data_IF_785078330849
#
_entry.id   IF_785078330849
#
_cell.length_a   1.000
_cell.length_b   1.000
_cell.length_c   1.000
_cell.angle_alpha   90.00
_cell.angle_beta   90.00
_cell.angle_gamma   90.00
#
_symmetry.space_group_name_H-M   'P 1'
#
loop_
_entity.id
_entity.type
_entity.pdbx_description
1 polymer ?
#
# COMPACT_ATOMS: atom_id res chain seq x y z
N UNK A 1 -5.17 10.23 -29.90
CA UNK A 1 -5.45 9.94 -28.34
C UNK A 1 -3.96 10.58 -27.37
N UNK A 2 -4.07 11.76 -27.19
CA UNK A 2 -3.28 12.01 -26.33
C UNK A 2 -3.32 11.69 -24.61
N UNK A 3 -2.33 10.89 -24.49
CA UNK A 3 -2.31 10.33 -22.80
C UNK A 3 -3.10 10.68 -21.87
N UNK A 4 -2.74 12.25 -21.89
CA UNK A 4 -3.88 13.36 -20.70
C UNK A 4 -5.41 12.67 -20.80
N UNK A 5 -5.83 12.12 -21.37
CA UNK A 5 -7.51 11.54 -21.57
C UNK A 5 -7.47 9.96 -20.92
N UNK A 6 -6.81 9.69 -20.36
CA UNK A 6 -6.89 8.55 -19.79
C UNK A 6 -7.23 8.52 -18.22
N UNK A 7 -8.55 8.59 -17.88
CA UNK A 7 -8.69 8.11 -16.57
C UNK A 7 -8.01 6.94 -15.99
N UNK A 8 -7.01 6.98 -15.36
CA UNK A 8 -6.69 6.32 -14.56
C UNK A 8 -7.98 6.04 -13.28
N UNK A 9 -8.83 5.04 -13.52
CA UNK A 9 -10.01 5.11 -12.52
C UNK A 9 -10.94 6.19 -12.43
N UNK A 10 -11.37 7.19 -13.56
CA UNK A 10 -12.06 8.53 -12.90
C UNK A 10 -11.55 9.18 -11.85
N UNK A 11 -10.14 8.55 -11.11
CA UNK A 11 -9.61 9.71 -10.05
C UNK A 11 -9.26 10.86 -10.45
N UNK A 12 -9.94 12.15 -10.48
CA UNK A 12 -9.11 12.97 -11.16
C UNK A 12 -8.53 14.35 -10.54
N UNK A 13 -8.77 14.28 -8.97
CA UNK A 13 -8.31 14.67 -7.79
C UNK A 13 -7.25 13.66 -6.89
N UNK A 14 -6.30 14.27 -6.43
CA UNK A 14 -5.23 14.07 -5.13
C UNK A 14 -6.38 12.87 -4.01
N UNK A 15 -7.34 14.23 -3.65
CA UNK A 15 -8.20 13.82 -2.57
C UNK A 15 -9.47 13.36 -3.04
N UNK A 16 -9.55 12.84 -4.11
CA UNK A 16 -10.42 11.69 -4.55
C UNK A 16 -9.83 10.12 -4.92
N UNK A 17 -8.40 10.42 -5.00
CA UNK A 17 -7.46 8.73 -5.28
C UNK A 17 -7.34 8.57 -3.60
N UNK A 18 -6.66 9.44 -2.65
CA UNK A 18 -6.57 9.53 -1.36
C UNK A 18 -7.99 8.66 -0.65
N UNK A 19 -9.17 9.44 -1.17
CA UNK A 19 -10.32 8.72 -0.22
C UNK A 19 -11.10 7.27 -1.09
N UNK A 20 -10.21 7.13 -2.48
CA UNK A 20 -10.55 6.03 -2.77
C UNK A 20 -9.71 4.74 -2.00
N UNK A 21 -8.46 5.35 -1.21
CA UNK A 21 -7.24 4.17 -0.89
C UNK A 21 -7.96 3.97 0.51
N UNK A 22 -8.34 5.10 1.48
CA UNK A 22 -8.82 5.23 2.39
C UNK A 22 -10.37 4.24 2.60
N UNK A 23 -11.06 4.38 1.65
CA UNK A 23 -12.22 2.99 1.79
C UNK A 23 -11.67 1.77 1.36
N UNK A 24 -10.64 1.72 1.14
CA UNK A 24 -10.17 -0.02 0.60
C UNK A 24 -9.68 -0.51 1.71
N UNK A 25 -8.37 0.23 2.18
CA UNK A 25 -8.29 0.21 4.14
C UNK A 25 -9.19 -0.16 4.55
N UNK A 26 -10.41 0.81 4.76
CA UNK A 26 -11.38 0.58 6.29
C UNK A 26 -12.46 -0.56 5.55
N UNK A 27 -12.35 -1.08 4.57
CA UNK A 27 -12.90 -2.73 4.06
C UNK A 27 -12.14 -3.45 4.45
N UNK A 28 -10.70 -3.98 4.14
CA UNK A 28 -9.83 -4.37 5.09
C UNK A 28 -9.88 -4.33 6.39
N UNK A 29 -10.07 -3.57 7.04
CA UNK A 29 -10.09 -3.23 8.70
C UNK A 29 -11.58 -3.59 9.28
N UNK A 30 -12.50 -4.30 8.36
CA UNK A 30 -14.07 -4.69 8.45
C UNK A 30 -14.01 -6.10 8.54
N UNK A 31 -12.96 -6.47 7.28
CA UNK A 31 -12.95 -7.69 7.61
C UNK A 31 -11.58 -8.23 7.36
N UNK A 32 -10.55 -8.49 7.99
CA UNK A 32 -9.04 -8.61 7.78
C UNK A 32 -8.73 -10.02 7.56
N UNK A 33 -9.49 -11.02 7.35
CA UNK A 33 -8.89 -12.27 6.73
C UNK A 33 -9.65 -12.69 5.90
N UNK A 34 -10.16 -11.03 4.68
CA UNK A 34 -10.47 -11.11 3.22
C UNK A 34 -9.88 -11.00 2.53
N UNK A 35 -8.80 -12.21 1.78
CA UNK A 35 -7.86 -11.84 0.63
C UNK A 35 -8.11 -10.79 -0.68
N UNK A 36 -9.34 -10.76 -0.69
CA UNK A 36 -9.95 -9.80 -1.48
C UNK A 36 -9.46 -8.25 -1.59
N UNK A 37 -10.09 -7.91 -0.11
CA UNK A 37 -10.28 -6.73 0.25
C UNK A 37 -8.60 -6.48 0.74
N UNK A 38 -8.00 -7.50 1.12
CA UNK A 38 -6.17 -7.15 1.49
C UNK A 38 -5.39 -6.82 0.09
N UNK A 39 -6.37 -7.80 -1.13
CA UNK A 39 -4.89 -7.37 -2.50
C UNK A 39 -6.01 -5.87 -2.64
N UNK A 40 -7.12 -5.65 -2.36
CA UNK A 40 -7.84 -4.37 -3.33
C UNK A 40 -7.05 -3.10 -2.41
N UNK A 41 -6.84 -3.30 -0.96
CA UNK A 41 -5.72 -2.31 -0.50
C UNK A 41 -4.64 -2.11 -0.62
N UNK A 42 -3.96 -3.31 -1.03
CA UNK A 42 -2.34 -3.14 -1.56
C UNK A 42 -2.69 -2.61 -3.09
N UNK A 43 -3.57 -3.03 -4.10
CA UNK A 43 -3.17 -2.48 -5.27
C UNK A 43 -3.67 -0.62 -5.01
N UNK A 44 -4.08 -0.75 -4.78
CA UNK A 44 -4.80 0.79 -4.54
C UNK A 44 -3.63 1.65 -4.14
N UNK A 45 -3.29 1.47 -2.78
CA UNK A 45 -1.77 2.16 -2.39
C UNK A 45 -0.60 2.07 -3.68
N UNK A 46 -0.46 0.65 -4.31
CA UNK A 46 0.73 0.40 -4.90
C UNK A 46 0.58 1.44 -6.47
N UNK A 47 -0.88 1.52 -6.36
CA UNK A 47 -0.89 2.45 -8.19
C UNK A 47 -0.74 4.42 -7.82
N UNK A 48 -0.42 4.75 -6.98
CA UNK A 48 -0.25 6.36 -6.05
C UNK A 48 0.83 6.48 -6.93
N UNK A 49 1.99 5.89 -7.16
CA UNK A 49 2.95 6.90 -7.76
C UNK A 49 2.65 6.83 -9.18
N UNK A 50 2.26 5.84 -9.76
CA UNK A 50 1.20 5.46 -11.15
C UNK A 50 0.80 7.02 -11.36
N UNK A 51 -0.56 7.21 -10.66
CA UNK A 51 -1.27 8.09 -10.54
C UNK A 51 -0.75 9.87 -10.77
N UNK A 52 0.39 9.60 -9.42
CA UNK A 52 1.27 11.07 -9.64
C UNK A 52 2.21 11.20 -10.54
N UNK A 53 2.82 10.58 -11.09
CA UNK A 53 3.70 10.53 -12.45
C UNK A 53 2.65 10.80 -13.34
N UNK A 54 1.07 11.03 -13.69
CA UNK A 54 0.39 10.89 -15.06
C UNK A 54 -0.32 12.57 -14.84
N UNK A 55 -0.78 12.54 -13.39
CA UNK A 55 -1.57 13.93 -12.72
C UNK A 55 -1.10 14.98 -11.93
N UNK A 56 0.33 14.81 -11.69
CA UNK A 56 0.49 16.01 -10.93
C UNK A 56 1.28 17.10 -11.62
N UNK A 57 0.90 18.65 -12.02
CA UNK A 57 0.95 19.98 -12.60
C UNK A 57 2.31 20.01 -11.91
N UNK A 58 2.78 21.06 -13.08
CA UNK A 58 4.82 21.86 -12.98
C UNK A 58 4.58 22.24 -11.80
N UNK A 59 3.47 22.83 -11.19
CA UNK A 59 3.87 23.53 -9.41
C UNK A 59 3.61 22.55 -8.16
N UNK A 60 2.85 21.14 -8.44
CA UNK A 60 2.82 20.19 -7.28
C UNK A 60 3.59 19.49 -7.58
N UNK A 61 4.78 19.68 -8.21
CA UNK A 61 5.48 18.55 -8.72
C UNK A 61 7.04 19.02 -7.60
N UNK A 62 6.83 20.36 -8.42
CA UNK A 62 8.01 21.45 -7.20
C UNK A 62 7.75 21.74 -6.08
N UNK A 63 6.65 21.45 -5.21
CA UNK A 63 6.49 21.50 -4.40
C UNK A 63 6.92 19.94 -3.41
N UNK A 64 6.15 18.94 -3.95
CA UNK A 64 7.09 17.46 -3.09
C UNK A 64 8.48 16.84 -3.69
N UNK A 65 9.17 18.45 -4.08
CA UNK A 65 10.54 18.04 -4.86
C UNK A 65 10.94 16.51 -5.88
N UNK A 66 9.13 16.41 -6.54
CA UNK A 66 9.41 15.18 -7.77
C UNK A 66 9.77 15.31 -8.75
N UNK A 67 11.32 15.09 -9.55
CA UNK A 67 10.89 15.26 -10.84
C UNK A 67 10.48 14.38 -11.58
N UNK A 68 10.00 15.50 -13.17
CA UNK A 68 9.38 15.22 -14.12
C UNK A 68 9.97 13.79 -14.65
N UNK A 69 10.94 12.96 -14.19
CA UNK A 69 11.32 12.03 -14.96
C UNK A 69 9.96 10.81 -14.82
N UNK A 70 10.84 10.00 -15.12
CA UNK A 70 9.64 8.45 -15.88
C UNK A 70 9.18 7.77 -14.41
N UNK A 71 8.20 6.95 -14.74
CA UNK A 71 7.30 6.84 -13.33
C UNK A 71 8.22 5.79 -12.27
N UNK A 72 9.35 5.36 -13.16
CA UNK A 72 10.11 4.41 -12.15
C UNK A 72 10.85 5.34 -10.83
N UNK A 73 11.14 6.51 -11.36
CA UNK A 73 11.92 7.67 -10.63
C UNK A 73 11.04 8.28 -9.34
N UNK A 74 9.47 8.18 -9.89
CA UNK A 74 8.82 8.68 -8.82
C UNK A 74 8.65 7.56 -7.73
N UNK A 75 7.86 6.58 -8.13
CA UNK A 75 7.95 4.48 -7.36
C UNK A 75 9.54 5.44 -6.36
N UNK A 76 10.57 5.19 -7.35
CA UNK A 76 11.70 5.16 -6.27
C UNK A 76 11.62 6.23 -4.91
N UNK A 77 11.61 7.05 -5.44
CA UNK A 77 11.69 8.58 -5.03
C UNK A 77 10.75 8.49 -3.38
N UNK A 78 9.45 8.06 -3.35
CA UNK A 78 8.45 7.59 -2.48
C UNK A 78 8.90 6.04 -1.23
N UNK A 79 9.96 4.70 -2.57
CA UNK A 79 10.27 3.98 -1.88
C UNK A 79 11.49 3.68 -0.93
N UNK A 80 12.15 4.67 -1.16
CA UNK A 80 13.26 5.26 -0.74
C UNK A 80 12.89 5.92 0.66
N UNK A 81 11.68 6.95 1.17
CA UNK A 81 11.38 7.29 1.78
C UNK A 81 10.13 6.62 2.73
N UNK A 82 9.78 5.46 2.43
CA UNK A 82 8.88 4.14 3.32
C UNK A 82 9.65 3.07 2.59
N UNK A 83 9.89 2.09 3.33
CA UNK A 83 10.05 0.87 3.51
C UNK A 83 8.87 0.08 3.32
N UNK A 84 7.77 0.53 3.63
CA UNK A 84 6.79 -0.36 3.58
C UNK A 84 5.63 -0.10 1.73
N UNK A 85 6.08 0.75 1.45
CA UNK A 85 5.95 1.01 0.18
C UNK A 85 6.87 -0.25 -0.94
N UNK A 86 8.01 -0.77 -0.41
CA UNK A 86 8.93 -1.44 -1.20
C UNK A 86 8.03 -3.08 -0.65
N UNK A 87 7.24 -2.84 0.50
CA UNK A 87 7.11 -4.51 0.31
C UNK A 87 5.33 -5.03 -0.18
N UNK A 88 4.40 -3.19 -0.30
CA UNK A 88 3.18 -2.64 -0.81
C UNK A 88 3.22 -3.54 -2.23
N UNK A 89 4.71 -3.06 -2.86
CA UNK A 89 4.85 -3.69 -4.35
C UNK A 89 5.28 -4.63 -4.75
N UNK A 90 5.71 -5.76 -3.51
CA UNK A 90 6.42 -6.82 -3.28
C UNK A 90 5.12 -7.48 -3.47
N UNK A 91 4.15 -7.35 -3.16
CA UNK A 91 2.98 -8.04 -2.76
C UNK A 91 2.25 -8.24 -4.48
N UNK A 92 2.18 -6.33 -4.81
CA UNK A 92 1.16 -6.69 -5.89
C UNK A 92 2.21 -7.19 -7.03
N UNK A 93 3.16 -7.28 -7.23
CA UNK A 93 3.87 -7.62 -8.01
C UNK A 93 3.84 -9.25 -7.96
N UNK A 94 3.14 -10.21 -6.95
CA UNK A 94 3.57 -11.41 -6.97
C UNK A 94 4.81 -12.24 -6.08
N UNK A 95 5.69 -11.37 -5.84
CA UNK A 95 6.65 -11.68 -5.09
C UNK A 95 6.51 -11.94 -3.56
N UNK A 96 5.55 -11.66 -3.12
CA UNK A 96 5.27 -11.94 -1.96
C UNK A 96 3.66 -12.17 -1.66
N UNK A 97 3.28 -12.81 -0.66
CA UNK A 97 1.76 -13.23 -0.60
C UNK A 97 1.21 -12.62 0.95
N UNK A 98 -0.32 -12.09 0.86
CA UNK A 98 -0.90 -12.09 2.03
C UNK A 98 -1.59 -14.04 2.42
N UNK A 99 -0.95 -13.81 3.56
CA UNK A 99 -1.20 -15.70 4.04
C UNK A 99 -2.34 -15.73 5.00
N UNK A 100 -3.70 -16.40 5.00
CA UNK A 100 -4.35 -16.49 6.15
C UNK A 100 -3.73 -16.94 7.38
N UNK A 101 -3.55 -16.15 8.35
CA UNK A 101 -3.57 -16.65 9.88
C UNK A 101 -4.75 -17.50 10.37
N UNK A 102 -4.61 -18.37 10.27
CA UNK A 102 -5.83 -19.95 10.47
C UNK A 102 -4.45 -20.22 12.17
N UNK A 103 -6.15 -20.75 13.10
CA UNK A 103 -5.85 -21.35 14.26
C UNK A 103 -5.05 -22.93 13.67
N UNK A 104 -4.88 -23.52 12.84
CA UNK A 104 -4.47 -24.54 11.89
C UNK A 104 -2.76 -24.32 11.27
N UNK A 105 -2.83 -23.09 10.78
CA UNK A 105 -1.59 -23.25 10.25
C UNK A 105 -0.10 -23.65 10.98
N UNK A 106 0.31 -24.61 11.36
CA UNK A 106 1.49 -25.19 11.63
C UNK A 106 2.81 -24.47 12.21
N UNK A 107 2.66 -24.20 13.83
CA UNK A 107 3.69 -23.80 14.30
C UNK A 107 4.64 -22.62 13.81
N UNK A 108 4.30 -21.42 13.30
CA UNK A 108 5.00 -20.00 12.85
C UNK A 108 5.26 -19.85 14.57
N UNK A 109 6.57 -20.15 14.84
CA UNK A 109 6.57 -19.69 16.61
C UNK A 109 6.65 -18.31 17.42
N UNK A 110 4.86 -18.38 18.17
CA UNK A 110 4.67 -17.47 18.45
C UNK A 110 3.41 -16.71 18.33
N UNK A 111 2.60 -17.64 17.15
CA UNK A 111 1.32 -16.84 17.02
C UNK A 111 0.07 -17.81 17.18
N UNK A 112 -0.41 -16.71 18.44
CA UNK A 112 -1.75 -17.50 18.80
C UNK A 112 -2.67 -16.63 17.72
N UNK A 113 -4.28 -17.44 17.82
CA UNK A 113 -5.35 -16.46 16.74
C UNK A 113 -4.98 -14.86 16.97
N UNK A 114 -5.39 -14.25 16.36
CA UNK A 114 -5.05 -12.57 15.96
C UNK A 114 -5.56 -11.74 17.53
N UNK A 115 -5.85 -10.58 16.77
CA UNK A 115 -6.03 -9.54 18.01
C UNK A 115 -7.67 -9.74 18.53
N UNK A 116 -7.84 -10.50 19.48
CA UNK A 116 -9.38 -11.16 20.08
C UNK A 116 -9.95 -12.22 19.06
N UNK A 117 -8.87 -12.89 18.60
CA UNK A 117 -9.05 -14.61 18.79
C UNK A 117 -9.79 -14.57 17.03
N UNK A 118 -9.76 -13.58 16.12
CA UNK A 118 -10.11 -13.47 14.92
C UNK A 118 -9.13 -14.05 14.11
N UNK A 119 -8.91 -14.33 12.83
CA UNK A 119 -8.44 -14.60 11.32
C UNK A 119 -7.63 -13.27 11.04
N UNK A 120 -7.08 -13.30 10.49
CA UNK A 120 -6.37 -11.92 9.72
C UNK A 120 -5.31 -12.47 8.32
N UNK A 121 -5.09 -11.30 8.01
CA UNK A 121 -4.22 -11.53 6.63
C UNK A 121 -2.74 -11.17 7.31
N UNK A 122 -1.30 -12.30 7.28
CA UNK A 122 0.02 -12.09 7.32
C UNK A 122 1.20 -11.87 6.31
N UNK A 123 1.91 -10.80 6.27
CA UNK A 123 3.27 -11.14 5.41
C UNK A 123 4.08 -11.39 6.14
N UNK A 124 5.18 -11.49 5.10
CA UNK A 124 6.69 -12.15 5.54
C UNK A 124 7.23 -10.76 5.11
N UNK A 125 8.06 -10.20 5.95
CA UNK A 125 8.75 -8.82 5.94
C UNK A 125 9.85 -9.13 4.97
N UNK A 126 10.37 -10.47 5.56
CA UNK A 126 11.83 -11.30 4.72
C UNK A 126 13.05 -11.74 5.92
N UNK A 127 14.02 -12.51 5.71
CA UNK A 127 14.87 -12.69 6.10
C UNK A 127 15.98 -12.09 7.31
N UNK A 128 15.84 -10.57 7.01
CA UNK A 128 16.14 -9.58 7.80
C UNK A 128 15.48 -9.51 8.92
N UNK A 129 14.93 -9.90 8.90
CA UNK A 129 13.52 -9.95 10.60
C UNK A 129 13.60 -11.35 11.25
N UNK A 130 13.38 -11.66 12.57
CA UNK A 130 13.87 -12.86 13.03
C UNK A 130 12.44 -13.04 13.68
N UNK A 131 11.83 -13.79 13.97
CA UNK A 131 10.86 -14.11 15.15
C UNK A 131 9.48 -13.16 14.54
N UNK A 132 9.14 -13.26 16.01
CA UNK A 132 7.94 -12.63 15.67
C UNK A 132 7.90 -10.75 14.96
N UNK A 133 9.23 -10.60 14.46
CA UNK A 133 9.38 -9.38 14.03
C UNK A 133 9.11 -9.83 12.13
N UNK A 134 9.62 -10.83 12.02
CA UNK A 134 9.38 -10.71 10.74
C UNK A 134 7.74 -10.72 9.94
N UNK A 135 6.61 -10.94 10.93
CA UNK A 135 5.76 -11.06 10.22
C UNK A 135 5.02 -9.75 10.80
N UNK A 136 4.16 -9.29 9.69
CA UNK A 136 3.72 -7.68 9.61
C UNK A 136 2.12 -8.48 9.49
N UNK A 137 0.79 -7.50 10.01
CA UNK A 137 -0.88 -7.42 10.03
C UNK A 137 -0.68 -7.09 8.53
N UNK A 138 -1.49 -7.76 7.15
CA UNK A 138 -1.82 -6.84 5.97
C UNK A 138 -2.82 -5.68 6.15
N UNK A 139 -3.60 -5.25 7.34
CA UNK A 139 -4.10 -4.27 7.89
C UNK A 139 -3.03 -2.99 8.50
N UNK A 140 -2.10 -3.56 9.23
CA UNK A 140 -1.24 -2.79 9.51
C UNK A 140 -0.32 -2.20 8.42
N UNK A 141 0.61 -2.88 7.77
CA UNK A 141 0.81 -2.47 5.95
C UNK A 141 0.32 -0.95 5.54
N UNK A 142 -1.16 -1.88 5.13
CA UNK A 142 -1.49 -0.81 4.45
C UNK A 142 -1.62 0.45 5.23
N UNK A 143 -2.27 0.59 6.67
CA UNK A 143 -2.77 1.52 7.21
C UNK A 143 -1.40 2.30 7.09
N UNK A 144 -0.03 1.91 7.81
CA UNK A 144 1.18 2.64 7.49
C UNK A 144 1.47 3.46 6.13
N UNK A 145 1.01 2.57 5.10
CA UNK A 145 1.67 2.82 4.08
C UNK A 145 0.20 4.05 3.58
N UNK A 146 -0.96 4.30 3.63
CA UNK A 146 -1.91 4.98 3.84
C UNK A 146 -1.78 6.30 4.43
N UNK A 147 -1.20 6.39 5.67
CA UNK A 147 -1.16 7.32 6.56
C UNK A 147 0.66 7.88 5.75
N UNK A 148 1.31 7.49 5.92
CA UNK A 148 2.78 8.12 4.46
C UNK A 148 2.32 8.66 3.54
N UNK A 149 1.40 7.93 2.69
CA UNK A 149 0.66 8.92 1.47
C UNK A 149 -0.12 9.98 1.90
N UNK A 150 -1.00 10.15 3.04
CA UNK A 150 -1.72 11.06 3.15
C UNK A 150 -0.90 12.28 3.31
N UNK A 151 0.23 11.62 4.41
CA UNK A 151 0.97 12.97 5.15
C UNK A 151 2.18 13.22 3.51
N UNK A 152 2.67 12.93 3.35
CA UNK A 152 3.48 13.16 1.81
C UNK A 152 2.62 14.47 0.89
N UNK A 153 1.16 14.01 0.82
CA UNK A 153 0.11 14.75 -0.03
C UNK A 153 -0.56 16.19 0.32
N UNK A 154 -0.49 15.88 1.67
CA UNK A 154 -0.64 16.97 2.19
C UNK A 154 -0.40 18.16 2.12
N UNK A 155 0.61 18.36 1.37
CA UNK A 155 1.15 19.94 1.00
C UNK A 155 0.68 20.36 -0.38
N UNK A 156 -0.01 19.89 -1.05
CA UNK A 156 -0.54 19.76 -2.60
C UNK A 156 -2.04 19.18 -2.44
N UNK A 157 -2.58 18.98 -1.40
CA UNK A 157 -3.90 18.66 -0.94
C UNK A 157 -4.87 20.31 -1.22
#
# INVERSE_FOLDING_TARGET
MTRKDTSIFGLETITHYVGFCEKAVQQLKSDQANLLFGFSAILALNHIPDWLHHKLTAEQRKVLDVSSGNEANVRKYFENKNSDLTLVRSIANGFKHLSLATNTTQTIEGYSAGPYGKPYLLIDRGDDFKGMSRWETGLTLCQNALDFWIKELESIL
#
